data_IF_403463701623
#
_entry.id   IF_403463701623
#
_cell.length_a   1.000
_cell.length_b   1.000
_cell.length_c   1.000
_cell.angle_alpha   90.00
_cell.angle_beta   90.00
_cell.angle_gamma   90.00
#
_symmetry.space_group_name_H-M   'P 1'
#
loop_
_entity.id
_entity.type
_entity.pdbx_description
1 polymer ?
#
# COMPACT_ATOMS: atom_id res chain seq x y z
N UNK A 1 15.53 4.79 11.01
CA UNK A 1 14.50 3.50 11.39
C UNK A 1 14.07 3.23 10.13
N UNK A 2 13.97 1.46 10.21
CA UNK A 2 12.81 1.12 9.41
C UNK A 2 11.52 0.59 9.63
N UNK A 3 10.40 1.41 8.88
CA UNK A 3 8.62 1.76 9.19
C UNK A 3 7.99 1.16 7.86
N UNK A 4 7.10 -0.03 8.81
CA UNK A 4 6.30 -0.46 7.82
C UNK A 4 5.12 0.23 7.84
N UNK A 5 4.40 0.20 6.96
CA UNK A 5 2.58 0.90 7.18
C UNK A 5 2.12 -0.06 6.51
N UNK A 6 0.80 -0.67 7.22
CA UNK A 6 -0.16 -1.40 6.18
C UNK A 6 -1.53 -0.69 6.02
N UNK A 7 -2.08 -1.04 4.57
CA UNK A 7 -3.24 0.04 3.94
C UNK A 7 -3.93 -1.23 3.42
N UNK A 8 -5.28 -0.75 3.53
CA UNK A 8 -6.38 -1.19 2.24
C UNK A 8 -5.69 -0.12 0.88
N UNK A 9 -5.61 1.04 0.76
CA UNK A 9 -5.80 1.82 -0.28
C UNK A 9 -3.98 2.48 -0.35
N UNK A 10 -4.01 2.72 -1.23
CA UNK A 10 -2.32 3.43 -1.85
C UNK A 10 -2.78 3.61 -3.19
N UNK A 11 -1.41 4.77 -3.63
CA UNK A 11 -1.55 5.54 -4.87
C UNK A 11 -1.63 4.35 -5.94
N UNK A 12 -2.22 4.09 -7.13
CA UNK A 12 -2.67 5.07 -7.91
C UNK A 12 -4.46 5.47 -7.21
N UNK A 13 -5.08 4.83 -6.39
CA UNK A 13 -6.28 5.41 -5.76
C UNK A 13 -6.18 6.74 -5.01
N UNK A 14 -7.06 7.60 -5.34
CA UNK A 14 -7.08 9.20 -5.27
C UNK A 14 -8.15 9.48 -4.45
N UNK A 15 -7.56 9.31 -3.17
CA UNK A 15 -8.00 9.43 -2.08
C UNK A 15 -7.68 10.59 -1.14
N UNK A 16 -8.24 10.53 0.02
CA UNK A 16 -7.37 11.64 1.80
C UNK A 16 -6.72 10.67 2.21
N UNK A 17 -6.54 9.78 2.08
CA UNK A 17 -5.70 8.19 3.03
C UNK A 17 -4.65 8.34 2.36
N UNK A 18 -4.82 7.79 1.08
CA UNK A 18 -3.73 7.45 0.44
C UNK A 18 -2.49 9.00 0.03
N UNK A 19 -3.16 10.08 -0.07
CA UNK A 19 -2.40 11.26 0.11
C UNK A 19 -1.65 11.35 1.68
N UNK A 20 -2.75 10.58 2.60
CA UNK A 20 -1.97 11.46 3.43
C UNK A 20 -0.81 10.10 3.99
N UNK A 21 -0.79 9.02 3.43
CA UNK A 21 0.18 8.08 3.87
C UNK A 21 1.01 8.16 2.73
N UNK A 22 1.25 8.90 1.37
CA UNK A 22 2.32 9.42 0.99
C UNK A 22 3.05 10.71 1.34
N UNK A 23 2.46 11.89 1.94
CA UNK A 23 3.31 12.78 3.05
C UNK A 23 3.60 12.24 4.05
N UNK A 24 3.20 10.90 4.59
CA UNK A 24 3.70 10.60 5.64
C UNK A 24 4.70 9.63 5.56
N UNK A 25 5.02 8.65 4.53
CA UNK A 25 6.45 8.36 3.60
C UNK A 25 7.49 9.66 3.31
N UNK A 26 6.96 10.23 2.85
CA UNK A 26 7.96 11.73 2.40
C UNK A 26 8.68 12.32 3.59
N UNK A 27 7.86 12.33 4.33
CA UNK A 27 8.22 13.11 5.77
C UNK A 27 9.15 12.30 6.40
N UNK A 28 9.15 10.91 7.02
CA UNK A 28 9.98 10.24 7.04
C UNK A 28 10.90 9.85 6.39
N UNK A 29 10.81 9.77 5.33
CA UNK A 29 12.19 9.25 4.29
C UNK A 29 13.23 10.46 4.27
N UNK A 30 12.45 12.13 4.39
CA UNK A 30 13.26 13.06 4.66
C UNK A 30 14.42 12.82 5.70
N UNK A 31 13.67 12.10 6.91
CA UNK A 31 14.37 12.52 8.21
C UNK A 31 15.22 11.70 8.30
N UNK A 32 15.98 10.50 6.74
CA UNK A 32 16.40 9.84 6.68
C UNK A 32 16.37 7.96 7.55
N UNK A 33 14.67 7.73 7.52
CA UNK A 33 13.99 6.60 7.64
C UNK A 33 13.83 5.88 6.49
N UNK A 34 14.15 4.68 6.46
CA UNK A 34 13.54 3.47 5.34
C UNK A 34 11.83 3.22 5.41
N UNK A 35 10.61 3.27 4.85
CA UNK A 35 9.66 3.45 4.92
C UNK A 35 9.48 2.58 3.83
N UNK A 36 8.64 1.70 4.25
CA UNK A 36 7.47 0.52 3.39
C UNK A 36 6.51 0.60 3.51
N UNK A 37 5.58 0.08 2.30
CA UNK A 37 3.77 0.54 2.37
C UNK A 37 3.76 -1.18 1.65
N UNK A 38 2.76 -1.33 2.43
CA UNK A 38 2.11 -3.08 2.28
C UNK A 38 0.63 -2.60 2.16
N UNK A 39 0.30 -2.77 0.69
CA UNK A 39 -1.18 -2.62 -0.10
C UNK A 39 -1.83 -3.66 -0.97
N UNK A 40 -2.93 -3.64 -0.98
CA UNK A 40 -3.84 -4.14 -1.96
C UNK A 40 -3.28 -4.23 -3.36
N UNK A 41 -2.71 -5.08 -4.10
CA UNK A 41 -2.80 -5.19 -5.74
C UNK A 41 -3.72 -4.58 -6.79
N UNK A 42 -4.14 -3.48 -7.33
CA UNK A 42 -5.02 -3.02 -7.98
C UNK A 42 -4.96 -3.62 -9.03
N UNK A 43 -5.99 -4.33 -10.02
CA UNK A 43 -5.62 -4.61 -11.20
C UNK A 43 -5.56 -3.61 -12.26
N UNK A 44 -4.40 -4.23 -12.98
CA UNK A 44 -4.21 -3.56 -14.05
C UNK A 44 -2.80 -2.77 -14.42
N UNK A 45 -1.59 -2.68 -13.13
CA UNK A 45 -0.39 -1.95 -13.42
C UNK A 45 0.71 -2.02 -12.15
N UNK A 46 1.49 -2.82 -12.79
CA UNK A 46 2.56 -3.25 -12.24
C UNK A 46 3.94 -2.12 -11.91
N UNK A 47 3.49 -1.52 -11.18
CA UNK A 47 4.41 -0.45 -10.29
C UNK A 47 5.23 -0.43 -9.96
N UNK A 48 6.31 -1.02 -10.69
CA UNK A 48 7.52 -1.09 -9.26
C UNK A 48 8.23 -0.13 -8.97
N UNK A 49 7.60 0.59 -7.79
CA UNK A 49 7.82 1.52 -7.03
C UNK A 49 8.61 1.10 -5.60
N UNK A 50 9.52 1.90 -5.56
CA UNK A 50 10.87 1.29 -4.10
C UNK A 50 9.89 1.72 -2.93
N UNK A 51 9.74 0.29 -2.25
CA UNK A 51 9.66 -0.06 -0.81
C UNK A 51 8.25 -0.46 -1.02
N UNK A 52 7.25 -0.12 -2.05
CA UNK A 52 5.87 -0.44 -2.11
C UNK A 52 5.73 -2.02 -2.23
N UNK A 53 4.92 -2.62 -1.51
CA UNK A 53 4.17 -4.08 -1.93
C UNK A 53 3.22 -3.96 -2.26
N UNK A 54 2.69 -4.40 -2.77
CA UNK A 54 1.78 -4.83 -3.67
C UNK A 54 1.31 -6.03 -3.16
N UNK A 55 0.23 -6.71 -2.20
CA UNK A 55 -0.40 -7.73 -2.07
C UNK A 55 -1.29 -8.36 -2.75
N UNK A 56 -1.77 -9.28 -3.39
CA UNK A 56 -3.24 -9.91 -3.73
C UNK A 56 -4.22 -9.63 -2.65
N UNK A 57 -4.88 -8.65 -3.37
CA UNK A 57 -6.24 -8.91 -2.55
C UNK A 57 -7.61 -8.80 -3.29
N UNK A 58 -8.45 -10.00 -2.59
CA UNK A 58 -9.58 -10.14 -3.39
C UNK A 58 -11.11 -9.00 -2.85
N UNK A 59 -11.57 -7.96 -3.70
CA UNK A 59 -12.84 -7.69 -2.87
C UNK A 59 -13.92 -8.37 -2.54
N UNK A 60 -14.22 -7.93 -1.74
CA UNK A 60 -15.45 -9.38 -0.51
C UNK A 60 -16.45 -9.68 -1.80
N UNK A 61 -17.05 -8.11 -1.77
CA UNK A 61 -18.24 -7.90 -2.12
C UNK A 61 -18.50 -6.77 -3.40
N UNK A 62 -19.61 -6.13 -4.43
CA UNK A 62 -19.46 -4.87 -4.64
C UNK A 62 -20.34 -3.56 -3.87
N UNK A 63 -20.81 -4.47 -2.69
CA UNK A 63 -21.57 -3.58 -1.79
C UNK A 63 -20.49 -3.53 -0.39
N UNK A 64 -19.45 -3.58 -0.47
CA UNK A 64 -18.73 -3.47 0.92
C UNK A 64 -17.29 -2.87 0.26
N UNK A 65 -17.32 -1.60 0.87
CA UNK A 65 -15.89 -1.39 0.40
C UNK A 65 -14.79 -1.68 1.22
N UNK A 66 -14.62 -3.15 1.36
CA UNK A 66 -13.34 -3.92 2.55
C UNK A 66 -12.89 -5.26 1.41
N UNK A 67 -11.76 -5.06 1.63
CA UNK A 67 -10.49 -5.70 0.77
C UNK A 67 -10.01 -6.63 1.74
N UNK A 68 -9.67 -7.86 1.43
CA UNK A 68 -9.18 -9.44 2.29
C UNK A 68 -7.83 -9.30 1.37
N UNK A 69 -6.61 -8.90 2.10
CA UNK A 69 -5.55 -9.36 1.65
C UNK A 69 -5.55 -10.71 2.47
N UNK A 70 -4.42 -11.34 1.29
CA UNK A 70 -3.91 -13.08 1.31
C UNK A 70 -2.36 -12.82 1.99
N UNK A 71 -1.70 -13.56 2.74
CA UNK A 71 -0.45 -13.30 2.66
C UNK A 71 0.35 -14.05 1.54
N UNK A 72 1.05 -13.62 1.26
CA UNK A 72 1.99 -13.87 0.28
C UNK A 72 2.58 -14.86 0.59
N UNK A 73 2.53 -16.37 -0.49
CA UNK A 73 3.15 -17.51 -0.18
C UNK A 73 4.58 -17.30 -0.47
N UNK A 74 5.37 -17.37 0.66
CA UNK A 74 7.08 -17.55 0.32
C UNK A 74 7.24 -18.72 -0.76
N UNK A 75 8.11 -18.48 -1.78
CA UNK A 75 8.82 -19.20 -2.40
C UNK A 75 9.83 -18.86 -1.70
#
# INVERSE_FOLDING_TARGET
MKIAIFTDTYLPDKNGVATSIKQIKEGFERKGHSVYIFCPQYQKIDLKEKNIYRCFSIKLNNTVDAKMAFPNKKK
#
